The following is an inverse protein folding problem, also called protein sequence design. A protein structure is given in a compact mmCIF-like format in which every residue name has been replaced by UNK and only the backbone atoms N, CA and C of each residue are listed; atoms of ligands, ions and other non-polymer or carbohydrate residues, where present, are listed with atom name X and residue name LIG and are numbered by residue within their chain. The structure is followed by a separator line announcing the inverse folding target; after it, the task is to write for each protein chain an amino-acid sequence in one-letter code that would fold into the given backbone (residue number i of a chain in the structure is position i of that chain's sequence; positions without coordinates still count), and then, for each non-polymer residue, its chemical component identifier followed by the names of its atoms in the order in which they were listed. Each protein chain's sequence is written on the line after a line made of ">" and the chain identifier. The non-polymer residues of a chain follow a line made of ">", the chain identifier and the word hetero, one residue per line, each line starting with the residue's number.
data_IF_514764017628
#
_entry.id   IF_514764017628
#
_cell.length_a   1.000
_cell.length_b   1.000
_cell.length_c   1.000
_cell.angle_alpha   90.00
_cell.angle_beta   90.00
_cell.angle_gamma   90.00
#
_symmetry.space_group_name_H-M   'P 1'
#
loop_
_entity.id
_entity.type
_entity.pdbx_description
1 polymer ?
#
# COMPACT_ATOMS: atom_id res chain seq x y z
N UNK A 1 -16.94 12.42 17.87
CA UNK A 1 -16.57 12.60 16.79
C UNK A 1 -16.15 10.67 16.50
N UNK A 2 -17.00 10.06 15.11
CA UNK A 2 -16.36 8.45 15.55
C UNK A 2 -15.24 8.62 14.59
N UNK A 3 -14.03 8.41 14.44
CA UNK A 3 -12.81 8.09 13.46
C UNK A 3 -13.33 6.64 13.13
N UNK A 4 -13.73 6.25 12.25
CA UNK A 4 -13.93 4.68 11.29
C UNK A 4 -12.78 4.38 11.55
N UNK A 5 -11.92 3.44 11.86
CA UNK A 5 -10.91 2.95 11.60
C UNK A 5 -10.89 1.72 10.68
N UNK A 6 -11.23 1.33 9.61
CA UNK A 6 -11.12 0.40 9.15
C UNK A 6 -9.75 -0.37 9.00
N UNK A 7 -9.77 -1.43 9.94
CA UNK A 7 -8.88 -2.58 10.15
C UNK A 7 -8.71 -3.24 8.85
N UNK A 8 -8.40 -3.65 7.82
CA UNK A 8 -7.93 -4.85 7.01
C UNK A 8 -7.01 -5.50 6.88
N UNK A 9 -7.41 -7.05 7.87
CA UNK A 9 -6.02 -8.03 7.51
C UNK A 9 -6.53 -8.44 6.26
N UNK A 10 -5.46 -9.00 5.58
CA UNK A 10 -5.08 -8.91 4.38
C UNK A 10 -4.30 -10.26 3.96
N UNK A 11 -4.49 -10.97 4.38
CA UNK A 11 -3.67 -12.29 4.71
C UNK A 11 -1.81 -12.84 4.29
N UNK A 12 -1.16 -12.58 4.54
CA UNK A 12 0.48 -12.77 3.99
C UNK A 12 0.74 -14.00 2.80
N UNK A 13 1.35 -13.64 2.74
CA UNK A 13 1.81 -15.30 1.27
C UNK A 13 1.37 -16.58 1.87
N UNK A 14 2.08 -17.05 3.05
CA UNK A 14 1.53 -17.96 3.26
C UNK A 14 0.00 -18.42 3.33
N UNK A 15 -0.75 -17.81 3.26
CA UNK A 15 -2.27 -17.95 2.53
C UNK A 15 -3.05 -18.63 1.46
N UNK A 16 -1.59 -18.39 0.41
CA UNK A 16 -1.73 -18.93 -0.88
C UNK A 16 -1.97 -20.49 -0.83
N UNK A 17 -1.89 -21.33 -0.06
CA UNK A 17 -1.22 -22.55 0.49
C UNK A 17 -2.56 -22.94 0.78
N UNK A 18 -3.87 -22.38 1.03
CA UNK A 18 -5.29 -23.17 1.33
C UNK A 18 -6.63 -22.96 0.04
N UNK A 19 -6.14 -21.97 -1.05
CA UNK A 19 -7.30 -22.38 -1.86
C UNK A 19 -6.58 -21.31 -3.22
N UNK A 20 -5.36 -22.04 -4.15
CA UNK A 20 -5.43 -21.64 -5.40
C UNK A 20 -5.25 -20.09 -5.80
N UNK A 21 -5.60 -19.34 -4.87
CA UNK A 21 -5.47 -17.42 -5.73
C UNK A 21 -4.45 -17.72 -6.25
N UNK A 22 -4.23 -17.10 -7.50
CA UNK A 22 -3.44 -16.72 -8.46
C UNK A 22 -2.65 -15.03 -7.69
N UNK A 23 -1.30 -14.71 -8.49
CA UNK A 23 -0.60 -13.65 -7.68
C UNK A 23 -1.57 -12.57 -8.40
N UNK A 24 -1.97 -12.41 -9.83
CA UNK A 24 -3.49 -11.56 -10.45
C UNK A 24 -4.14 -11.50 -9.74
N UNK A 25 -5.08 -12.58 -9.58
CA UNK A 25 -5.81 -12.00 -8.71
C UNK A 25 -5.92 -11.50 -7.01
N UNK A 26 -4.38 -12.32 -6.71
CA UNK A 26 -4.09 -11.08 -5.06
C UNK A 26 -3.92 -9.67 -5.51
N UNK A 27 -3.33 -9.59 -7.06
CA UNK A 27 -3.29 -8.16 -7.24
C UNK A 27 -4.46 -7.07 -7.10
N UNK A 28 -5.03 -7.60 -7.94
CA UNK A 28 -6.69 -7.51 -8.61
C UNK A 28 -7.43 -7.24 -7.44
N UNK A 29 -7.52 -8.17 -5.96
CA UNK A 29 -8.07 -7.88 -5.54
C UNK A 29 -7.47 -6.90 -4.15
N UNK A 30 -6.72 -6.96 -4.14
CA UNK A 30 -6.31 -5.92 -3.00
C UNK A 30 -6.23 -4.41 -4.33
N UNK A 31 -5.72 -4.05 -5.47
CA UNK A 31 -6.12 -2.69 -6.32
C UNK A 31 -8.03 -2.50 -6.11
N UNK A 32 -9.03 -3.60 -6.37
CA UNK A 32 -10.03 -3.35 -5.74
C UNK A 32 -10.79 -3.34 -4.42
N UNK A 33 -10.12 -3.69 -3.80
CA UNK A 33 -10.49 -3.35 -2.27
C UNK A 33 -9.94 -1.52 -1.93
N UNK A 34 -8.29 -1.23 -2.06
CA UNK A 34 -8.59 0.12 -2.40
C UNK A 34 -8.86 1.06 -3.02
N UNK A 35 -9.16 0.79 -4.43
CA UNK A 35 -10.22 1.97 -5.00
C UNK A 35 -11.27 1.76 -4.51
N UNK A 36 -11.84 0.88 -3.67
CA UNK A 36 -13.10 1.17 -2.92
C UNK A 36 -13.24 1.84 -1.67
N UNK A 37 -12.01 1.80 -0.73
CA UNK A 37 -12.07 2.38 0.40
C UNK A 37 -12.07 4.06 -0.02
N UNK A 38 -10.86 3.97 -1.20
CA UNK A 38 -10.85 5.58 -1.85
C UNK A 38 -12.14 6.15 -2.24
N UNK A 39 -13.09 5.49 -2.90
CA UNK A 39 -14.28 5.63 -3.29
C UNK A 39 -14.91 5.91 -2.20
N UNK A 40 -14.90 5.39 -1.01
CA UNK A 40 -16.03 5.16 -0.07
C UNK A 40 -15.44 7.09 0.92
N UNK A 41 -14.49 7.16 0.90
CA UNK A 41 -14.05 8.35 1.01
C UNK A 41 -14.22 9.64 0.60
N UNK A 42 -14.16 9.83 -0.72
CA UNK A 42 -14.22 10.70 -1.74
C UNK A 42 -15.63 11.25 -1.86
N UNK A 43 -16.79 10.32 -1.44
CA UNK A 43 -18.39 10.63 -1.95
C UNK A 43 -18.89 11.19 -0.78
N UNK A 44 -17.40 11.46 0.76
CA UNK A 44 -18.55 12.08 1.95
C UNK A 44 -18.97 13.38 1.67
N UNK A 45 -20.21 13.53 1.79
CA UNK A 45 -20.97 15.00 1.53
C UNK A 45 -20.21 15.87 3.34
N UNK A 46 -19.06 15.74 3.96
CA UNK A 46 -18.92 16.36 4.88
C UNK A 46 -17.15 16.86 4.32
N UNK A 47 -17.00 17.99 4.56
CA UNK A 47 -15.39 18.41 4.03
C UNK A 47 -15.00 18.51 5.24
N UNK A 48 -14.16 16.99 5.33
CA UNK A 48 -13.17 16.62 6.52
C UNK A 48 -11.94 16.05 5.83
N UNK A 49 -10.59 16.72 6.91
CA UNK A 49 -9.42 16.14 6.78
C UNK A 49 -9.58 14.04 6.76
N UNK A 50 -9.88 13.72 6.15
CA UNK A 50 -10.26 11.80 6.29
C UNK A 50 -9.24 11.89 6.07
N UNK A 51 -8.59 11.22 7.12
CA UNK A 51 -7.07 10.17 7.26
C UNK A 51 -7.73 8.80 7.48
N UNK A 52 -7.42 8.07 6.46
CA UNK A 52 -7.67 6.49 6.59
C UNK A 52 -6.34 5.58 7.00
N UNK A 53 -6.07 5.32 7.49
CA UNK A 53 -5.09 4.20 8.27
C UNK A 53 -5.48 2.82 7.93
N UNK A 54 -4.40 2.01 7.10
CA UNK A 54 -4.81 0.77 6.74
C UNK A 54 -3.56 -0.04 7.68
N UNK A 55 -3.41 -0.92 8.39
CA UNK A 55 -3.01 -1.55 9.21
C UNK A 55 -3.11 -3.03 8.53
N UNK A 56 -1.48 -3.17 8.30
CA UNK A 56 -1.73 -4.71 6.73
C UNK A 56 -0.33 -5.44 7.33
N UNK A 57 0.11 -5.99 5.99
CA UNK A 57 1.24 -6.52 5.76
C UNK A 57 2.40 -5.41 4.58
N UNK A 58 3.71 -6.44 4.81
CA UNK A 58 4.58 -5.59 4.47
C UNK A 58 4.26 -5.97 2.17
N UNK A 59 3.95 -6.60 1.83
CA UNK A 59 2.77 -6.66 0.80
C UNK A 59 1.55 -5.78 0.30
N UNK A 60 1.23 -5.28 1.68
CA UNK A 60 0.03 -4.17 1.35
C UNK A 60 0.15 -3.01 1.22
N UNK A 61 1.92 -2.64 1.96
CA UNK A 61 2.70 -1.30 1.42
C UNK A 61 3.33 -1.05 -0.34
N UNK A 62 3.43 -2.31 -0.35
CA UNK A 62 4.30 -2.72 -2.04
C UNK A 62 2.66 -2.34 -2.91
N UNK A 63 2.12 -2.59 -2.71
CA UNK A 63 0.57 -2.77 -3.56
C UNK A 63 -0.10 -1.65 -3.61
N UNK A 64 0.17 -0.78 -2.18
CA UNK A 64 -0.41 0.17 -2.25
C UNK A 64 -0.08 1.67 -3.02
N UNK A 65 1.31 0.95 -2.86
CA UNK A 65 2.25 1.95 -3.34
C UNK A 65 1.99 2.00 -5.33
N UNK A 66 2.33 0.68 -5.22
CA UNK A 66 1.97 0.26 -6.80
C UNK A 66 0.33 0.89 -7.79
N UNK A 67 -0.75 0.54 -7.08
CA UNK A 67 -1.74 0.85 -7.59
C UNK A 67 -1.71 2.41 -7.70
N UNK A 68 -1.51 3.04 -6.34
CA UNK A 68 -2.19 4.27 -6.42
C UNK A 68 -1.19 5.68 -6.78
N UNK A 69 0.25 4.99 -6.62
CA UNK A 69 1.18 6.26 -6.88
C UNK A 69 1.79 6.36 -8.16
N UNK A 70 2.07 4.67 -8.71
CA UNK A 70 2.93 4.05 -9.64
C UNK A 70 2.16 3.36 -10.78
N UNK A 71 0.74 3.36 -10.72
CA UNK A 71 0.18 2.19 -11.33
C UNK A 71 0.84 1.16 -12.44
N UNK A 72 1.20 0.57 -11.03
CA UNK A 72 2.24 -0.80 -11.27
C UNK A 72 1.28 -1.94 -10.33
N UNK A 73 1.39 -3.47 -10.48
CA UNK A 73 1.23 -4.33 -10.21
C UNK A 73 2.64 -5.49 -9.86
N UNK A 74 2.83 -6.08 -8.76
CA UNK A 74 3.62 -6.49 -7.96
C UNK A 74 3.63 -8.07 -8.13
N UNK A 75 4.97 -8.29 -8.86
CA UNK A 75 5.27 -9.59 -8.85
C UNK A 75 5.35 -10.76 -7.95
N UNK A 76 5.60 -12.44 -8.12
CA UNK A 76 6.10 -13.37 -7.29
C UNK A 76 7.67 -12.99 -6.46
N UNK A 77 8.44 -12.59 -7.49
CA UNK A 77 9.83 -11.88 -6.41
C UNK A 77 9.32 -10.45 -5.85
N UNK A 78 8.56 -9.66 -6.35
CA UNK A 78 8.56 -8.95 -5.36
C UNK A 78 7.57 -9.03 -4.11
N UNK A 79 7.08 -9.83 -3.98
CA UNK A 79 6.09 -10.48 -2.99
C UNK A 79 7.08 -11.18 -2.10
N UNK A 80 7.86 -12.36 -2.59
CA UNK A 80 9.43 -12.46 -1.86
C UNK A 80 10.32 -11.43 -1.32
N UNK A 81 10.33 -10.50 -1.95
CA UNK A 81 11.58 -9.61 -1.07
C UNK A 81 11.01 -8.86 -0.34
N UNK A 82 9.30 -8.22 -0.16
CA UNK A 82 8.71 -7.46 0.36
C UNK A 82 8.91 -7.19 1.61
N UNK A 83 9.17 -8.81 2.67
CA UNK A 83 9.53 -8.93 3.76
C UNK A 83 10.87 -8.58 4.21
N UNK A 84 11.66 -8.35 3.27
CA UNK A 84 13.17 -8.22 3.40
C UNK A 84 13.93 -6.26 3.25
N UNK A 85 12.99 -5.53 2.22
CA UNK A 85 12.49 -4.55 1.83
C UNK A 85 11.64 -3.64 2.79
N UNK A 86 11.04 -4.16 3.59
CA UNK A 86 9.92 -3.51 4.35
C UNK A 86 9.48 -4.19 5.74
N UNK A 87 10.36 -3.40 6.69
CA UNK A 87 10.67 -3.75 7.77
C UNK A 87 9.31 -3.48 8.78
N UNK A 88 8.86 -4.35 10.06
CA UNK A 88 7.60 -3.81 10.81
C UNK A 88 7.73 -2.66 11.17
N UNK A 89 6.49 -1.94 11.56
CA UNK A 89 5.84 -0.71 11.90
C UNK A 89 6.14 0.50 10.61
N UNK A 90 6.70 -0.40 9.44
CA UNK A 90 6.78 0.69 8.46
C UNK A 90 5.52 1.29 7.73
N UNK A 91 5.71 2.58 7.48
CA UNK A 91 4.01 3.72 7.43
C UNK A 91 4.39 4.29 6.04
N UNK A 92 3.60 4.21 5.25
CA UNK A 92 3.20 4.65 3.92
C UNK A 92 2.09 5.57 3.94
N UNK A 93 2.47 7.30 3.26
CA UNK A 93 1.63 8.27 3.13
C UNK A 93 1.79 8.40 1.94
N UNK A 94 0.12 7.99 1.66
CA UNK A 94 -0.49 8.67 0.32
C UNK A 94 -1.43 9.91 0.51
N UNK A 95 -1.05 10.98 -0.62
CA UNK A 95 -2.29 11.76 -0.40
C UNK A 95 -2.55 12.33 -1.41
N UNK A 96 -4.02 11.98 -1.27
CA UNK A 96 -4.35 13.06 -3.00
C UNK A 96 -4.71 15.00 -3.14
N UNK A 97 -3.74 14.72 -4.35
CA UNK A 97 -3.59 16.26 -4.50
C UNK A 97 -5.00 16.79 -5.22
N UNK A 98 -5.44 17.80 -4.96
CA UNK A 98 -7.12 18.19 -5.65
C UNK A 98 -6.23 18.81 -7.47
N UNK A 99 -6.80 17.93 -8.49
CA UNK A 99 -6.70 18.07 -9.99
C UNK A 99 -5.09 17.04 -10.45
N UNK A 100 -4.71 16.76 -9.31
CA UNK A 100 -3.79 15.33 -10.18
C UNK A 100 -4.88 14.35 -10.20
N UNK A 101 -4.10 13.68 -11.24
CA UNK A 101 -4.66 11.88 -11.54
C UNK A 101 -3.85 11.24 -11.16
N UNK A 102 -3.93 10.93 -9.46
CA UNK A 102 -3.23 9.62 -8.82
C UNK A 102 -3.11 10.08 -7.59
N UNK A 103 -2.06 9.58 -6.38
CA UNK A 103 -1.90 9.88 -5.31
C UNK A 103 -0.34 10.48 -5.08
N UNK A 104 0.16 10.85 -4.04
CA UNK A 104 1.43 11.44 -4.32
C UNK A 104 1.84 10.92 -2.98
N UNK A 105 3.37 10.31 -2.90
CA UNK A 105 4.00 9.64 -1.41
C UNK A 105 4.34 10.71 -0.89
N UNK A 106 4.03 10.80 0.71
CA UNK A 106 4.62 12.05 1.32
C UNK A 106 5.58 11.13 2.27
N UNK A 107 6.69 11.33 2.48
CA UNK A 107 7.84 10.27 2.76
C UNK A 107 8.32 11.70 4.01
N UNK A 108 7.75 12.44 4.11
CA UNK A 108 8.12 12.98 5.28
C UNK A 108 7.29 13.21 6.21
N UNK A 109 6.27 12.69 6.06
CA UNK A 109 4.65 13.08 7.12
C UNK A 109 5.21 12.71 8.49
N UNK A 110 5.68 11.37 8.36
CA UNK A 110 6.15 10.19 9.97
C UNK A 110 7.78 10.54 10.18
N UNK A 111 8.10 10.85 11.22
CA UNK A 111 9.22 11.02 10.84
C UNK A 111 10.06 9.35 11.39
N UNK A 112 11.28 8.96 10.70
CA UNK A 112 11.18 7.78 11.09
C UNK A 112 11.96 7.30 12.44
N UNK A 113 11.40 6.13 12.87
CA UNK A 113 11.30 5.67 13.86
C UNK A 113 12.72 4.61 13.98
N UNK A 114 13.92 4.56 14.82
CA UNK A 114 14.90 3.63 14.63
C UNK A 114 14.89 2.89 16.28
N UNK A 115 14.39 1.64 15.93
CA UNK A 115 14.51 1.12 17.78
C UNK A 115 16.07 0.03 17.92
N UNK A 116 16.44 0.37 18.57
CA UNK A 116 18.18 -0.64 17.98
C UNK A 116 19.05 -0.93 17.03
N UNK A 117 18.71 -1.66 16.07
CA UNK A 117 18.77 -2.51 15.06
C UNK A 117 17.94 -2.51 14.14
N UNK A 118 16.69 -2.12 14.11
CA UNK A 118 15.74 -1.82 13.28
C UNK A 118 15.25 -1.01 13.14
N UNK A 119 15.00 -0.39 11.51
CA UNK A 119 14.50 0.90 11.18
C UNK A 119 12.98 0.65 10.56
N UNK A 120 12.13 1.53 11.16
CA UNK A 120 10.76 1.31 10.60
C UNK A 120 10.60 2.18 8.66
N UNK A 121 11.91 3.01 8.26
CA UNK A 121 12.10 3.32 7.63
C UNK A 121 12.10 1.84 6.26
N UNK A 122 11.17 1.67 5.06
CA UNK A 122 11.01 1.04 4.01
C UNK A 122 12.02 1.59 2.86
N UNK A 123 12.30 0.65 1.93
CA UNK A 123 13.15 0.71 1.00
C UNK A 123 12.58 1.33 0.01
N UNK A 124 12.52 2.51 -0.37
CA UNK A 124 11.82 3.78 -1.38
C UNK A 124 12.18 3.23 -2.63
N UNK A 125 13.37 2.87 -3.08
CA UNK A 125 13.88 2.24 -4.60
C UNK A 125 12.84 1.18 -4.75
N UNK A 126 12.56 0.23 -4.16
CA UNK A 126 11.66 -0.66 -3.81
C UNK A 126 10.36 -0.49 -3.98
N UNK A 127 9.67 -0.12 -3.02
CA UNK A 127 8.65 0.02 -2.93
C UNK A 127 7.40 1.56 -3.62
N UNK A 128 8.20 2.29 -4.48
CA UNK A 128 8.03 3.38 -5.64
C UNK A 128 8.46 2.95 -6.92
N UNK A 129 9.12 1.71 -7.36
CA UNK A 129 9.87 1.54 -8.13
C UNK A 129 8.36 1.21 -9.78
N UNK A 130 9.55 2.15 -10.60
CA UNK A 130 8.51 2.02 -11.69
C UNK A 130 8.00 0.80 -12.34
N UNK A 131 7.37 1.21 -13.04
CA UNK A 131 6.49 -0.08 -13.75
C UNK A 131 7.30 -0.78 -14.78
N UNK A 132 7.50 -1.99 -14.64
CA UNK A 132 8.63 -2.97 -15.22
C UNK A 132 7.85 -2.74 -17.20
N UNK A 133 8.83 -1.78 -17.97
CA UNK A 133 8.61 -1.33 -18.98
C UNK A 133 8.12 -2.87 -19.72
N UNK A 134 7.11 -2.73 -20.29
CA UNK A 134 6.71 -3.65 -21.09
C UNK A 134 7.58 -3.66 -22.62
N UNK A 135 8.72 -4.80 -22.62
CA UNK A 135 9.53 -5.03 -23.97
C UNK A 135 8.79 -4.89 -25.19
N UNK A 136 8.36 -3.36 -25.96
CA UNK A 136 7.53 -4.22 -27.15
C UNK A 136 8.46 -5.01 -28.32
#
# INVERSE_FOLDING_TARGET
>A
MRNDYHILWTSCPGALAKGGETIDDYNMRLKNTLLRITKLHDVSNVKRDQIVLIVAHASTVDLAAGHLARSRASTTEDLDECFKKIPTGSVLVLEKVQGRRGWTPNLYAIPKMTYSDQSTMFDTEFVLREPIAAKK
#
